data_IF_619109055739
#
_entry.id   IF_619109055739
#
_cell.length_a   1.000
_cell.length_b   1.000
_cell.length_c   1.000
_cell.angle_alpha   90.00
_cell.angle_beta   90.00
_cell.angle_gamma   90.00
#
_symmetry.space_group_name_H-M   'P 1'
#
loop_
_entity.id
_entity.type
_entity.pdbx_description
1 polymer ?
#
# COMPACT_ATOMS: atom_id res chain seq x y z
N UNK A 1 -1.88 10.56 0.25
CA UNK A 1 -3.31 9.85 0.56
C UNK A 1 -3.57 9.39 1.97
N UNK A 2 -4.90 9.97 2.36
CA UNK A 2 -5.25 9.66 3.87
C UNK A 2 -6.64 9.48 3.80
N UNK A 3 -7.21 8.49 4.89
CA UNK A 3 -8.61 8.28 4.85
C UNK A 3 -9.29 8.93 5.81
N UNK A 4 -9.84 9.38 5.92
CA UNK A 4 -11.00 10.50 6.99
C UNK A 4 -11.15 9.62 8.09
N UNK A 5 -10.76 8.09 8.45
CA UNK A 5 -11.42 7.59 9.81
C UNK A 5 -9.79 7.03 10.50
N UNK A 6 -9.23 7.56 9.92
CA UNK A 6 -7.82 7.45 10.98
C UNK A 6 -7.86 8.50 11.82
N UNK A 7 -8.16 8.48 13.21
CA UNK A 7 -8.13 9.66 13.90
C UNK A 7 -7.08 9.93 14.96
N UNK A 8 -5.97 9.05 15.07
CA UNK A 8 -5.11 8.59 15.97
C UNK A 8 -3.84 9.10 14.94
N UNK A 9 -3.58 9.34 13.81
CA UNK A 9 -2.31 9.53 13.39
C UNK A 9 -2.11 10.93 13.51
N UNK A 10 -1.01 10.85 13.75
CA UNK A 10 0.14 11.76 14.66
C UNK A 10 0.29 12.65 13.47
N UNK A 11 1.10 13.80 13.28
CA UNK A 11 2.22 14.91 12.55
C UNK A 11 3.24 14.15 12.15
N UNK A 12 3.74 13.88 12.98
CA UNK A 12 5.19 13.70 12.45
C UNK A 12 5.33 12.00 11.63
N UNK A 13 4.21 11.23 12.10
CA UNK A 13 4.32 10.38 11.36
C UNK A 13 4.16 10.34 9.73
N UNK A 14 3.28 11.31 9.21
CA UNK A 14 3.26 12.17 8.00
C UNK A 14 4.55 13.06 7.77
N UNK A 15 4.82 13.52 8.36
CA UNK A 15 6.32 13.92 7.91
C UNK A 15 6.75 12.89 7.72
N UNK A 16 7.27 12.12 8.36
CA UNK A 16 8.23 11.31 8.34
C UNK A 16 8.21 10.11 6.88
N UNK A 17 6.65 9.82 6.70
CA UNK A 17 6.12 9.10 5.67
C UNK A 17 6.62 10.19 4.11
N UNK A 18 6.07 11.83 3.93
CA UNK A 18 6.61 12.40 2.95
C UNK A 18 8.67 12.64 2.81
N UNK A 19 8.61 12.66 3.92
CA UNK A 19 10.78 12.97 4.30
C UNK A 19 11.41 11.81 3.44
N UNK A 20 10.58 10.63 3.83
CA UNK A 20 11.35 8.90 3.11
C UNK A 20 11.07 9.10 1.68
N UNK A 21 9.63 9.69 1.42
CA UNK A 21 9.40 9.17 0.26
C UNK A 21 10.34 10.10 -0.85
N UNK A 22 10.05 11.68 -0.31
CA UNK A 22 11.53 12.54 -1.26
C UNK A 22 12.61 12.36 -1.30
N UNK A 23 13.40 11.95 0.09
CA UNK A 23 14.82 11.84 -0.08
C UNK A 23 15.33 10.06 -1.17
N UNK A 24 14.26 9.71 -0.99
CA UNK A 24 14.93 8.17 -2.20
C UNK A 24 14.54 8.22 -3.68
N UNK A 25 13.64 9.47 -3.97
CA UNK A 25 12.42 9.44 -5.01
C UNK A 25 11.64 8.29 -5.20
N UNK A 26 10.87 8.02 -4.39
CA UNK A 26 9.66 6.77 -4.22
C UNK A 26 8.99 7.46 -4.85
N UNK A 27 8.11 6.08 -5.99
CA UNK A 27 7.43 6.67 -6.47
C UNK A 27 6.00 6.54 -5.92
N UNK A 28 6.38 5.63 -4.71
CA UNK A 28 5.35 5.45 -3.91
C UNK A 28 5.66 5.17 -2.51
N UNK A 29 5.15 5.16 -1.28
CA UNK A 29 5.80 5.67 0.00
C UNK A 29 4.30 5.31 1.05
N UNK A 30 4.56 3.56 1.71
CA UNK A 30 3.40 3.19 2.40
C UNK A 30 3.34 3.14 3.78
N UNK A 31 2.47 3.56 4.35
CA UNK A 31 2.70 3.15 5.95
C UNK A 31 1.91 2.20 5.77
N UNK A 32 2.44 0.78 6.69
CA UNK A 32 2.20 -0.40 6.84
C UNK A 32 2.18 -0.44 8.32
N UNK A 33 1.58 -1.54 9.54
CA UNK A 33 1.41 -1.93 10.48
C UNK A 33 1.64 -3.89 10.57
N UNK A 34 2.52 -4.03 11.59
CA UNK A 34 2.11 -5.48 11.94
C UNK A 34 1.22 -5.47 13.24
N UNK A 35 -0.24 -6.47 12.88
CA UNK A 35 -0.71 -6.54 14.19
C UNK A 35 -1.36 -8.07 14.17
N UNK A 36 -1.73 -8.17 15.22
CA UNK A 36 -1.98 -9.76 16.04
C UNK A 36 -3.08 -10.45 15.27
N UNK A 37 -4.35 -9.29 14.82
CA UNK A 37 -5.80 -9.56 14.41
C UNK A 37 -6.09 -8.79 12.83
N UNK A 38 -5.06 -9.32 11.90
CA UNK A 38 -5.04 -8.71 10.59
C UNK A 38 -6.92 -8.55 9.73
N UNK A 39 -7.66 -9.07 10.37
CA UNK A 39 -8.75 -9.41 9.92
C UNK A 39 -9.46 -8.03 9.13
N UNK A 40 -9.65 -8.05 8.08
CA UNK A 40 -10.35 -6.60 7.38
C UNK A 40 -9.24 -5.63 7.16
N UNK A 41 -8.22 -5.84 6.97
CA UNK A 41 -7.47 -4.71 6.13
C UNK A 41 -6.81 -5.56 5.05
N UNK A 42 -6.59 -4.65 3.99
CA UNK A 42 -5.55 -5.28 3.31
C UNK A 42 -3.73 -5.88 3.66
N UNK A 43 -3.65 -6.81 2.93
CA UNK A 43 -2.38 -7.41 3.30
C UNK A 43 -1.52 -7.10 2.24
N UNK A 44 -0.12 -6.59 2.79
CA UNK A 44 0.91 -6.25 1.94
C UNK A 44 1.42 -7.68 1.71
N UNK A 45 1.69 -7.72 0.25
CA UNK A 45 2.28 -9.15 -0.60
C UNK A 45 3.42 -8.74 -0.65
N UNK A 46 4.86 -9.67 -0.42
CA UNK A 46 5.98 -9.30 -0.78
C UNK A 46 6.76 -10.33 -1.38
N UNK A 47 7.55 -10.49 -2.36
CA UNK A 47 8.46 -10.90 -3.41
C UNK A 47 9.45 -11.81 -2.01
N UNK A 48 10.53 -12.70 -2.60
CA UNK A 48 11.39 -13.36 -1.84
C UNK A 48 12.51 -12.36 -1.49
N UNK A 49 12.38 -11.50 -1.90
CA UNK A 49 13.90 -10.63 -1.42
C UNK A 49 13.37 -9.04 -1.01
N UNK A 50 11.60 -9.30 -0.34
CA UNK A 50 11.29 -8.73 0.50
C UNK A 50 10.84 -7.36 -0.04
N UNK A 51 11.02 -7.11 -1.30
CA UNK A 51 10.33 -6.03 -2.08
C UNK A 51 8.42 -6.47 -2.35
N UNK A 52 7.79 -5.13 -1.95
CA UNK A 52 6.43 -5.18 -2.02
C UNK A 52 6.38 -5.42 -3.58
N UNK A 53 5.26 -6.68 -3.76
CA UNK A 53 4.57 -7.07 -5.03
C UNK A 53 3.29 -6.06 -5.15
N UNK A 54 2.42 -5.99 -4.18
CA UNK A 54 1.00 -5.74 -4.54
C UNK A 54 0.32 -5.59 -3.17
N UNK A 55 -1.23 -5.00 -3.05
CA UNK A 55 -1.46 -5.03 -1.63
C UNK A 55 -2.70 -6.07 -2.50
N UNK A 56 -3.72 -6.78 -1.31
CA UNK A 56 -4.61 -7.59 -2.05
C UNK A 56 -5.75 -7.63 -0.29
N UNK A 57 -6.59 -6.93 -0.69
CA UNK A 57 -7.86 -6.83 0.61
C UNK A 57 -8.82 -7.99 1.05
N UNK A 58 -9.01 -7.67 2.07
CA UNK A 58 -9.18 -9.01 2.74
C UNK A 58 -10.52 -9.75 1.75
N UNK A 59 -11.43 -9.65 1.11
CA UNK A 59 -12.37 -10.07 0.45
C UNK A 59 -12.01 -10.63 -0.62
N UNK A 60 -10.69 -10.51 -1.32
CA UNK A 60 -9.64 -10.80 -2.25
C UNK A 60 -8.72 -12.05 -1.85
N UNK A 61 -8.57 -12.36 -0.65
CA UNK A 61 -7.45 -12.67 0.17
C UNK A 61 -7.59 -14.08 -0.43
N UNK A 62 -6.89 -15.41 -0.67
CA UNK A 62 -7.00 -16.97 -0.37
C UNK A 62 -6.04 -17.22 1.12
N UNK A 63 -6.88 -18.45 1.23
CA UNK A 63 -6.47 -18.47 2.96
C UNK A 63 -5.12 -18.61 3.23
N UNK A 64 -4.27 -18.92 2.41
CA UNK A 64 -2.87 -19.06 2.66
C UNK A 64 -2.47 -17.26 3.06
N UNK A 65 -3.02 -16.53 2.77
CA UNK A 65 -2.63 -14.76 2.09
C UNK A 65 -3.27 -14.26 3.46
N UNK A 66 -4.25 -14.80 4.30
CA UNK A 66 -4.73 -14.27 5.55
C UNK A 66 -4.12 -14.25 6.81
N UNK A 67 -3.08 -15.19 6.67
CA UNK A 67 -2.32 -15.54 8.01
C UNK A 67 -1.00 -14.28 7.87
N UNK A 68 -0.77 -13.24 6.60
CA UNK A 68 -0.49 -12.11 6.34
C UNK A 68 -0.39 -11.34 7.71
N UNK A 69 0.43 -10.77 8.80
CA UNK A 69 0.13 -9.95 9.68
C UNK A 69 0.49 -8.52 9.16
N UNK A 70 0.65 -8.05 8.19
CA UNK A 70 1.11 -7.07 7.61
C UNK A 70 0.37 -6.54 6.86
N UNK A 71 -0.30 -5.16 7.51
CA UNK A 71 -1.40 -4.63 7.04
C UNK A 71 -1.06 -3.37 6.23
N UNK A 72 -2.11 -2.97 5.07
CA UNK A 72 -2.07 -1.93 4.35
C UNK A 72 -2.89 -1.25 5.87
N UNK A 73 -2.40 0.41 5.72
CA UNK A 73 -2.95 0.86 6.98
C UNK A 73 -3.84 2.42 5.94
N UNK A 74 -3.47 2.27 4.79
CA UNK A 74 -4.58 3.31 3.94
C UNK A 74 -3.93 4.93 3.44
N UNK A 75 -2.18 5.01 4.24
CA UNK A 75 -1.64 5.78 4.43
C UNK A 75 -0.11 5.94 3.41
N UNK A 76 -0.74 6.91 2.09
CA UNK A 76 0.39 7.02 1.15
C UNK A 76 1.04 8.34 0.86
N UNK A 77 2.28 8.28 0.51
CA UNK A 77 2.52 9.44 -0.30
C UNK A 77 3.09 9.04 -1.53
N UNK A 78 2.44 9.75 -2.45
CA UNK A 78 2.91 9.10 -4.46
C UNK A 78 3.38 10.20 -5.10
N UNK A 79 4.42 10.21 -6.07
CA UNK A 79 4.89 10.47 -6.90
C UNK A 79 3.67 11.09 -8.15
N UNK A 80 3.13 11.93 -8.24
CA UNK A 80 1.84 12.88 -8.39
C UNK A 80 1.76 11.95 -10.00
N UNK A 81 2.65 12.31 -10.82
CA UNK A 81 3.08 11.88 -12.30
C UNK A 81 2.71 10.20 -12.16
N UNK A 82 3.79 9.39 -11.39
CA UNK A 82 3.25 7.80 -11.28
C UNK A 82 1.71 7.58 -10.87
N UNK A 83 1.24 8.24 -9.89
CA UNK A 83 0.01 8.03 -9.78
C UNK A 83 -0.89 8.61 -10.52
N UNK A 84 -1.11 9.50 -11.22
CA UNK A 84 -1.55 9.57 -12.42
C UNK A 84 -1.73 9.18 -13.81
N UNK A 85 -0.24 8.22 -13.95
CA UNK A 85 -0.40 7.31 -15.22
C UNK A 85 -1.39 6.10 -14.65
N UNK A 86 -1.22 5.68 -13.68
CA UNK A 86 -1.34 4.10 -12.85
C UNK A 86 -2.71 3.99 -12.61
N UNK A 87 -3.46 5.03 -12.12
CA UNK A 87 -4.61 4.94 -11.57
C UNK A 87 -5.49 4.80 -13.16
N UNK A 88 -5.81 5.05 -14.12
CA UNK A 88 -5.73 4.91 -15.32
C UNK A 88 -6.15 3.08 -15.93
N UNK A 89 -5.37 2.62 -14.46
CA UNK A 89 -4.93 1.38 -15.56
C UNK A 89 -5.35 0.61 -14.61
N UNK A 90 -6.59 1.06 -13.35
CA UNK A 90 -7.32 0.36 -12.47
C UNK A 90 -8.41 -0.33 -13.11
N UNK A 91 -8.94 -1.62 -13.00
CA UNK A 91 -9.67 -2.13 -13.74
C UNK A 91 -11.09 -2.80 -12.16
N UNK A 92 -12.40 -2.79 -12.27
CA UNK A 92 -12.71 -3.39 -11.14
C UNK A 92 -13.04 -5.05 -11.62
N UNK A 93 -11.75 -6.03 -11.55
CA UNK A 93 -11.58 -7.18 -11.61
C UNK A 93 -11.49 -7.82 -10.36
N UNK A 94 -12.45 -7.55 -8.98
CA UNK A 94 -12.18 -7.83 -7.84
C UNK A 94 -13.78 -8.15 -7.50
N UNK A 95 -13.81 -9.14 -6.64
CA UNK A 95 -14.83 -9.60 -6.22
C UNK A 95 -16.01 -8.62 -5.59
N UNK A 96 -15.78 -7.49 -5.46
CA UNK A 96 -16.50 -6.35 -4.91
C UNK A 96 -16.69 -5.63 -6.10
N UNK A 97 -16.11 -5.70 -7.83
CA UNK A 97 -16.59 -4.49 -8.70
C UNK A 97 -15.87 -3.45 -8.49
N UNK A 98 -15.40 -3.36 -7.30
CA UNK A 98 -14.73 -1.91 -7.42
C UNK A 98 -13.29 -1.49 -8.03
N UNK A 99 -13.04 0.23 -8.02
CA UNK A 99 -11.95 0.34 -8.55
C UNK A 99 -10.91 0.71 -6.98
N UNK A 100 -10.48 -0.29 -6.54
CA UNK A 100 -9.27 -0.49 -5.40
C UNK A 100 -8.03 0.51 -5.95
N UNK A 101 -7.73 1.51 -5.14
CA UNK A 101 -6.56 2.07 -5.57
C UNK A 101 -4.91 1.73 -4.99
N UNK A 102 -5.58 0.63 -4.00
CA UNK A 102 -4.28 -0.62 -3.55
C UNK A 102 -3.98 -0.81 -4.54
N UNK A 103 -4.39 -1.34 -5.79
CA UNK A 103 -3.98 -1.95 -7.36
C UNK A 103 -2.86 -1.12 -8.04
N UNK A 104 -3.17 0.18 -7.54
CA UNK A 104 -1.57 1.00 -7.76
C UNK A 104 -0.34 0.84 -7.57
N UNK A 105 -0.09 -0.12 -6.32
CA UNK A 105 0.80 -0.51 -6.00
C UNK A 105 1.22 -2.16 -6.46
N UNK A 106 0.71 -2.75 -7.31
CA UNK A 106 0.37 -3.66 -7.94
C UNK A 106 1.07 -3.30 -9.32
N UNK A 107 0.53 -2.13 -10.16
CA UNK A 107 0.69 -1.75 -11.09
C UNK A 107 2.25 -0.97 -11.33
N UNK A 108 2.51 -0.33 -10.15
CA UNK A 108 4.00 0.72 -10.25
C UNK A 108 4.90 -0.33 -9.88
N UNK A 109 5.05 -1.53 -8.96
CA UNK A 109 5.96 -2.58 -8.59
C UNK A 109 6.05 -3.53 -10.22
N UNK A 110 4.89 -3.97 -11.02
CA UNK A 110 5.35 -4.30 -12.06
C UNK A 110 5.86 -3.70 -13.28
N UNK A 111 5.69 -2.34 -13.25
CA UNK A 111 6.23 -1.05 -14.20
C UNK A 111 7.93 -0.86 -14.08
N UNK A 112 8.04 -0.40 -12.42
CA UNK A 112 9.23 -0.19 -11.61
C UNK A 112 9.85 -0.54 -10.62
N UNK A 113 10.34 -1.65 -10.54
CA UNK A 113 10.78 -2.28 -10.04
C UNK A 113 11.85 -1.72 -9.13
N UNK A 114 11.56 -1.79 -7.65
CA UNK A 114 12.10 -0.89 -6.75
C UNK A 114 11.88 0.52 -6.13
N UNK A 115 10.83 1.01 -6.83
CA UNK A 115 10.23 2.59 -6.83
C UNK A 115 9.46 2.82 -5.35
N UNK A 116 8.96 1.49 -4.69
CA UNK A 116 8.19 1.48 -3.40
C UNK A 116 8.47 1.43 -2.42
N UNK A 117 8.55 2.12 -1.78
CA UNK A 117 9.09 2.24 -0.16
C UNK A 117 8.33 1.57 0.70
N UNK A 118 7.82 0.90 1.96
CA UNK A 118 7.31 1.03 3.56
C UNK A 118 8.00 0.91 4.08
N UNK A 119 7.23 2.42 5.19
CA UNK A 119 7.52 3.03 6.49
C UNK A 119 6.35 1.91 7.26
N UNK A 120 7.18 0.95 8.22
CA UNK A 120 6.27 0.09 9.00
C UNK A 120 6.53 1.00 10.46
N UNK A 121 4.96 0.93 10.94
CA UNK A 121 5.12 1.10 12.65
C UNK A 121 5.01 -0.43 13.29
N UNK A 122 5.56 -0.61 14.44
CA UNK A 122 5.45 -1.73 15.33
C UNK A 122 4.10 -1.51 15.79
#
# INVERSE_FOLDING_TARGET
>A
MLYGDVPIIREETIRELVDKSIEKGEKATILTSRIKNPTGYGRIIRDKDGKILKIIEEKDLEEKQKRINEINTGIYCFDIQTLMETIEEIKPNNNQKEYYLTDVIGIISEKRRNSIRISCKR
#
